data_IF_208878050926
#
_entry.id   IF_208878050926
#
_cell.length_a   1.000
_cell.length_b   1.000
_cell.length_c   1.000
_cell.angle_alpha   90.00
_cell.angle_beta   90.00
_cell.angle_gamma   90.00
#
_symmetry.space_group_name_H-M   'P 1'
#
loop_
_entity.id
_entity.type
_entity.pdbx_description
1 polymer ?
#
# COMPACT_ATOMS: atom_id res chain seq x y z
N UNK A 1 9.59 -3.56 -4.66
CA UNK A 1 9.80 -2.82 -5.45
C UNK A 1 9.17 -1.84 -5.91
N UNK A 2 9.64 -0.38 -5.98
CA UNK A 2 8.72 0.76 -6.62
C UNK A 2 8.30 0.43 -8.29
N UNK A 3 7.28 0.60 -8.61
CA UNK A 3 7.06 1.56 -10.10
C UNK A 3 7.05 2.71 -9.74
N UNK A 4 8.43 3.60 -10.17
CA UNK A 4 8.28 5.04 -10.28
C UNK A 4 6.94 5.53 -11.39
N UNK A 5 6.44 5.08 -11.87
CA UNK A 5 5.35 5.60 -13.09
C UNK A 5 4.03 5.82 -11.97
N UNK A 6 3.94 4.80 -10.77
CA UNK A 6 2.87 4.75 -9.92
C UNK A 6 3.25 6.03 -8.49
N UNK A 7 4.50 5.73 -8.00
CA UNK A 7 4.86 7.07 -7.32
C UNK A 7 4.73 8.15 -8.10
N UNK A 8 5.35 8.77 -8.83
CA UNK A 8 4.96 9.69 -9.47
C UNK A 8 4.05 10.16 -10.26
N UNK A 9 2.93 9.38 -9.77
CA UNK A 9 1.61 9.67 -11.01
C UNK A 9 0.42 10.71 -9.85
N UNK A 10 -0.33 11.43 -10.22
CA UNK A 10 -0.96 12.26 -9.91
C UNK A 10 -2.05 11.76 -8.60
N UNK A 11 -2.81 10.90 -8.93
CA UNK A 11 -3.36 9.84 -7.88
C UNK A 11 -2.31 9.54 -6.44
N UNK A 12 -1.28 9.25 -6.61
CA UNK A 12 -0.50 8.32 -5.47
C UNK A 12 0.18 10.30 -5.04
N UNK A 13 -0.01 11.21 -5.81
CA UNK A 13 1.05 12.75 -4.77
C UNK A 13 0.52 13.19 -4.34
N UNK A 14 -1.32 12.87 -4.75
CA UNK A 14 -2.40 13.77 -4.07
C UNK A 14 -2.97 13.11 -2.83
N UNK A 15 -2.23 11.85 -2.33
CA UNK A 15 -2.43 11.34 -1.16
C UNK A 15 -2.07 11.73 0.04
N UNK A 16 -1.99 12.23 1.38
CA UNK A 16 -1.69 11.99 2.39
C UNK A 16 -0.39 12.09 2.38
N UNK A 17 0.52 12.28 2.87
CA UNK A 17 1.99 11.76 3.26
C UNK A 17 1.78 10.50 4.43
N UNK A 18 1.28 10.18 4.96
CA UNK A 18 1.15 9.40 6.04
C UNK A 18 0.26 8.12 5.35
N UNK A 19 -0.27 8.18 4.22
CA UNK A 19 -0.99 7.32 2.84
C UNK A 19 0.26 7.02 2.33
N UNK A 20 0.96 7.38 1.97
CA UNK A 20 2.07 7.74 0.94
C UNK A 20 3.49 6.83 1.64
N UNK A 21 3.18 7.09 3.04
CA UNK A 21 4.51 6.61 4.09
C UNK A 21 3.72 4.70 3.79
N UNK A 22 2.56 4.70 4.39
CA UNK A 22 2.44 3.45 4.49
C UNK A 22 2.62 2.91 3.23
N UNK A 23 1.98 3.24 2.14
CA UNK A 23 2.14 2.07 0.91
C UNK A 23 3.89 2.05 0.81
N UNK A 24 4.60 3.18 0.97
CA UNK A 24 6.29 2.59 1.20
C UNK A 24 6.17 1.26 2.16
N UNK A 25 5.34 1.05 3.36
CA UNK A 25 6.22 0.61 4.30
C UNK A 25 5.65 -0.77 3.93
N UNK A 26 4.46 -1.02 3.42
CA UNK A 26 3.71 -1.71 2.24
C UNK A 26 4.65 -2.90 1.79
N UNK A 27 4.78 -1.98 0.50
CA UNK A 27 5.58 -2.61 -0.51
C UNK A 27 6.95 -3.27 -0.10
N UNK A 28 7.70 -2.44 1.13
CA UNK A 28 9.02 -2.85 1.51
C UNK A 28 8.47 -4.31 2.43
N UNK A 29 7.81 -4.55 2.64
CA UNK A 29 7.35 -6.01 3.33
C UNK A 29 6.40 -7.17 3.12
N UNK A 30 6.21 -6.36 1.54
CA UNK A 30 5.18 -7.60 0.70
C UNK A 30 6.19 -8.39 0.33
N UNK A 31 5.93 -9.60 -0.12
CA UNK A 31 6.69 -10.99 -0.50
C UNK A 31 6.48 -10.50 -1.90
N UNK A 32 7.37 -12.02 -2.80
CA UNK A 32 8.01 -11.56 -4.19
C UNK A 32 6.68 -11.30 -5.21
N UNK A 33 5.54 -11.68 -4.64
CA UNK A 33 4.07 -11.91 -5.56
C UNK A 33 3.44 -10.66 -4.96
N UNK A 34 4.03 -9.81 -4.32
CA UNK A 34 3.56 -8.53 -3.66
C UNK A 34 2.37 -8.79 -2.42
N UNK A 35 2.31 -10.09 -1.89
CA UNK A 35 1.18 -10.35 -0.51
C UNK A 35 1.61 -9.34 0.63
N UNK A 36 0.84 -9.64 1.54
CA UNK A 36 1.52 -9.28 2.73
C UNK A 36 0.14 -9.98 3.76
N UNK A 37 0.64 -10.54 4.49
CA UNK A 37 -0.26 -11.08 5.63
C UNK A 37 -0.28 -10.42 6.59
N UNK A 38 -0.07 -9.25 6.67
CA UNK A 38 -0.30 -8.38 8.53
C UNK A 38 -0.42 -6.99 8.39
N UNK A 39 -1.22 -6.36 7.49
CA UNK A 39 -1.57 -5.20 6.99
C UNK A 39 -1.19 -4.10 8.32
N UNK A 40 -2.21 -5.14 9.41
CA UNK A 40 -2.45 -3.93 10.67
C UNK A 40 -1.36 -3.98 11.35
N UNK A 41 -0.79 -4.64 11.41
CA UNK A 41 0.91 -4.52 12.28
C UNK A 41 1.61 -3.62 11.60
N UNK A 42 1.93 -3.63 10.29
CA UNK A 42 2.71 -2.56 9.67
C UNK A 42 2.04 -1.04 9.64
N UNK A 43 0.33 -0.74 9.80
CA UNK A 43 0.25 -0.18 10.06
C UNK A 43 0.28 0.42 11.14
N UNK A 44 0.42 0.20 12.01
CA UNK A 44 0.72 0.27 13.64
C UNK A 44 1.93 0.73 13.53
N UNK A 45 3.32 -0.09 12.92
CA UNK A 45 4.55 0.16 13.04
C UNK A 45 4.43 1.33 12.42
N UNK A 46 3.74 2.21 11.66
CA UNK A 46 3.95 3.49 10.70
C UNK A 46 3.86 4.68 11.75
N UNK A 47 2.31 4.27 12.25
CA UNK A 47 1.74 5.15 12.99
C UNK A 47 0.51 5.57 12.37
N UNK A 48 0.11 5.30 11.45
CA UNK A 48 -0.67 4.96 10.34
C UNK A 48 -2.29 4.85 11.14
N UNK A 49 -3.43 5.52 10.57
CA UNK A 49 -4.66 5.40 11.06
C UNK A 49 -5.43 4.39 9.98
N UNK A 50 -6.55 3.91 10.02
CA UNK A 50 -7.07 2.83 9.08
C UNK A 50 -7.78 3.38 8.05
N UNK A 51 -7.67 4.70 8.13
CA UNK A 51 -8.18 5.28 6.91
C UNK A 51 -7.41 5.78 5.87
N UNK A 52 -6.16 5.68 6.06
CA UNK A 52 -4.72 5.80 5.44
C UNK A 52 -5.06 4.49 4.63
N UNK A 53 -5.42 3.66 5.11
CA UNK A 53 -5.08 2.04 4.52
C UNK A 53 -6.69 1.83 3.72
N UNK A 54 -7.69 2.62 4.20
CA UNK A 54 -8.65 2.62 2.96
C UNK A 54 -8.76 3.52 1.91
N UNK A 55 -7.68 4.63 1.95
CA UNK A 55 -7.70 5.62 1.14
C UNK A 55 -6.74 4.90 0.27
N UNK A 56 -5.71 4.23 0.26
CA UNK A 56 -5.07 3.07 -0.38
C UNK A 56 -5.94 2.53 -1.80
N UNK A 57 -6.80 1.78 -0.72
CA UNK A 57 -7.87 0.49 -0.94
C UNK A 57 -9.09 1.27 -2.31
N UNK A 58 -9.58 2.44 -1.68
CA UNK A 58 -10.13 3.40 -2.40
C UNK A 58 -9.47 3.81 -4.07
N UNK A 59 -8.41 4.01 -3.78
CA UNK A 59 -7.76 4.23 -4.98
C UNK A 59 -6.83 3.35 -5.91
N UNK A 60 -7.25 1.97 -5.09
CA UNK A 60 -6.64 0.87 -6.16
C UNK A 60 -5.12 0.82 -6.24
N UNK A 61 -4.60 1.47 -4.79
CA UNK A 61 -3.01 1.25 -5.05
C UNK A 61 -3.14 -0.33 -4.37
N UNK A 62 -3.84 -1.01 -3.74
CA UNK A 62 -3.60 -2.09 -3.19
C UNK A 62 -5.12 -2.62 -3.11
N UNK A 63 -5.12 -4.37 -3.13
CA UNK A 63 -6.36 -4.94 -2.65
C UNK A 63 -6.51 -5.82 -1.73
N UNK A 64 -7.47 -6.01 -1.14
CA UNK A 64 -7.87 -6.47 0.04
C UNK A 64 -8.53 -7.96 0.47
N UNK A 65 -8.20 -8.92 0.14
CA UNK A 65 -9.08 -10.07 0.38
C UNK A 65 -9.57 -10.45 1.87
N UNK A 66 -10.62 -11.47 2.03
CA UNK A 66 -11.29 -11.81 3.23
C UNK A 66 -10.98 -11.91 4.32
N UNK A 67 -9.33 -12.54 3.81
CA UNK A 67 -8.82 -13.48 4.78
C UNK A 67 -7.78 -12.31 5.60
N UNK A 68 -8.18 -10.89 5.25
CA UNK A 68 -7.20 -9.94 5.63
C UNK A 68 -6.02 -9.55 5.50
N UNK A 69 -5.23 -10.58 4.09
CA UNK A 69 -4.24 -10.68 3.53
C UNK A 69 -4.66 -9.36 2.33
N UNK A 70 -3.63 -8.38 1.84
CA UNK A 70 -3.52 -7.57 1.31
C UNK A 70 -2.77 -7.55 -0.21
N UNK A 71 -2.66 -7.05 -1.32
CA UNK A 71 -2.01 -7.42 -2.17
C UNK A 71 -1.53 -6.13 -3.07
N UNK A 72 -0.08 -5.82 -2.88
CA UNK A 72 0.05 -4.30 -3.90
C UNK A 72 -0.28 -4.66 -5.34
N UNK A 73 -1.28 -3.91 -5.81
CA UNK A 73 -1.85 -3.98 -7.38
C UNK A 73 -1.41 -3.78 -8.48
N UNK A 74 -0.37 -3.09 -8.34
CA UNK A 74 0.89 -2.66 -9.28
C UNK A 74 2.05 -3.56 -9.29
N UNK A 75 1.88 -4.46 -8.33
CA UNK A 75 3.74 -5.05 -7.73
C UNK A 75 4.57 -5.58 -8.87
N UNK A 76 3.96 -5.63 -10.28
CA UNK A 76 4.71 -6.40 -11.30
C UNK A 76 4.69 -4.87 -12.63
N UNK A 77 4.57 -4.02 -12.35
CA UNK A 77 4.63 -2.62 -13.65
C UNK A 77 5.75 -2.47 -13.49
N UNK A 78 6.34 -2.27 -14.21
CA UNK A 78 7.74 -2.40 -14.99
C UNK A 78 7.61 -1.15 -16.06
#
# INVERSE_FOLDING_TARGET
MFAKTIIDSDAFLDMPLSTQSLYFHLSMRADDDGFINNPKKIQRMVGCGDDDLKLLMAKRFILVFDSGVIVIKHWKIH
#
